data_IF_417890682477
#
_entry.id   IF_417890682477
#
_cell.length_a   1.000
_cell.length_b   1.000
_cell.length_c   1.000
_cell.angle_alpha   90.00
_cell.angle_beta   90.00
_cell.angle_gamma   90.00
#
_symmetry.space_group_name_H-M   'P 1'
#
loop_
_entity.id
_entity.type
_entity.pdbx_description
1 polymer ?
#
# COMPACT_ATOMS: atom_id res chain seq x y z
N UNK A 1 8.96 -7.43 -22.85
CA UNK A 1 7.58 -7.21 -23.15
C UNK A 1 6.92 -6.31 -21.52
N UNK A 2 6.66 -4.77 -21.87
CA UNK A 2 6.44 -4.04 -20.78
C UNK A 2 5.16 -4.30 -20.65
N UNK A 3 4.51 -4.93 -19.66
CA UNK A 3 3.31 -4.97 -19.16
C UNK A 3 2.95 -3.61 -18.15
N UNK A 4 3.08 -2.56 -18.91
CA UNK A 4 2.88 -1.64 -18.35
C UNK A 4 1.42 -0.93 -17.86
N UNK A 5 0.82 -0.28 -17.08
CA UNK A 5 -0.49 0.61 -17.32
C UNK A 5 -1.87 -0.54 -16.68
N UNK A 6 -1.92 -1.92 -16.54
CA UNK A 6 -3.24 -2.81 -15.97
C UNK A 6 -3.08 -3.22 -14.59
N UNK A 7 -1.78 -2.93 -14.29
CA UNK A 7 -1.10 -4.10 -12.99
C UNK A 7 -1.46 -3.27 -11.60
N UNK A 8 -0.97 -2.18 -12.32
CA UNK A 8 -0.88 -0.89 -10.63
C UNK A 8 -1.70 -0.73 -10.17
N UNK A 9 -3.23 -0.52 -10.81
CA UNK A 9 -4.36 -0.42 -9.98
C UNK A 9 -5.39 -1.59 -9.36
N UNK A 10 -5.17 -2.94 -9.92
CA UNK A 10 -5.61 -4.04 -8.84
C UNK A 10 -5.03 -4.22 -7.08
N UNK A 11 -3.35 -3.94 -7.29
CA UNK A 11 -3.30 -3.80 -6.04
C UNK A 11 -3.61 -2.98 -5.34
N UNK A 12 -3.45 -1.83 -5.91
CA UNK A 12 -4.13 -0.54 -4.80
C UNK A 12 -5.21 -0.64 -4.68
N UNK A 13 -6.26 -1.74 -5.00
CA UNK A 13 -7.73 -2.00 -4.83
C UNK A 13 -7.27 -3.14 -3.84
N UNK A 14 -6.77 -4.10 -3.88
CA UNK A 14 -6.75 -5.28 -3.19
C UNK A 14 -6.25 -4.72 -1.54
N UNK A 15 -5.33 -3.81 -1.43
CA UNK A 15 -4.82 -2.97 -0.50
C UNK A 15 -6.05 -2.51 0.45
N UNK A 16 -6.95 -1.40 -0.35
CA UNK A 16 -7.82 -1.01 -0.17
C UNK A 16 -9.04 -1.78 0.77
N UNK A 17 -9.54 -2.80 0.23
CA UNK A 17 -10.00 -3.61 0.23
C UNK A 17 -9.60 -4.33 1.70
N UNK A 18 -8.20 -4.79 1.51
CA UNK A 18 -7.60 -5.77 3.20
C UNK A 18 -7.56 -3.99 4.29
N UNK A 19 -7.24 -3.11 4.06
CA UNK A 19 -7.20 -2.03 5.23
C UNK A 19 -8.95 -1.76 5.84
N UNK A 20 -9.90 -2.06 4.86
CA UNK A 20 -11.16 -2.09 5.61
C UNK A 20 -11.85 -3.09 5.71
N UNK A 21 -11.15 -4.40 6.15
CA UNK A 21 -11.75 -5.38 6.39
C UNK A 21 -10.87 -5.32 7.86
N UNK A 22 -9.34 -5.14 7.86
CA UNK A 22 -8.87 -4.73 9.30
C UNK A 22 -9.80 -4.11 10.28
N UNK A 23 -10.33 -2.78 9.46
CA UNK A 23 -11.07 -1.92 10.48
C UNK A 23 -12.10 -2.44 10.84
N UNK A 24 -13.22 -3.23 9.63
CA UNK A 24 -14.63 -3.44 10.17
C UNK A 24 -14.35 -4.99 11.07
N UNK A 25 -13.64 -5.48 11.00
CA UNK A 25 -12.98 -7.04 11.65
C UNK A 25 -12.47 -6.68 13.43
N UNK A 26 -11.88 -5.63 13.41
CA UNK A 26 -10.65 -5.68 14.44
C UNK A 26 -11.05 -3.73 15.46
N UNK A 27 -12.07 -2.99 14.89
CA UNK A 27 -11.91 -1.81 15.00
C UNK A 27 -10.91 -1.11 14.78
N UNK A 28 -9.87 -1.12 14.33
CA UNK A 28 -8.47 -0.34 14.37
C UNK A 28 -8.02 -0.42 13.21
N UNK A 29 -7.38 0.69 13.23
CA UNK A 29 -6.69 1.52 12.20
C UNK A 29 -4.95 0.65 11.61
N UNK A 30 -4.58 0.92 10.72
CA UNK A 30 -2.91 0.40 10.54
C UNK A 30 -2.75 1.40 11.14
N UNK A 31 -1.40 1.56 11.59
CA UNK A 31 -0.68 2.67 11.41
C UNK A 31 0.28 2.56 10.87
N UNK A 32 1.38 1.77 10.35
CA UNK A 32 2.36 1.43 10.14
C UNK A 32 2.26 0.51 8.60
N UNK A 33 2.69 0.44 7.68
CA UNK A 33 3.09 -0.78 6.38
C UNK A 33 4.35 -0.31 6.30
N UNK A 34 4.76 -1.59 5.85
CA UNK A 34 6.26 -1.74 5.98
C UNK A 34 6.19 -2.73 3.63
N UNK A 35 7.14 -2.26 3.22
CA UNK A 35 7.19 -3.57 2.19
C UNK A 35 8.79 -3.06 1.80
N UNK A 36 8.80 -4.53 0.68
CA UNK A 36 10.31 -4.72 0.51
C UNK A 36 10.38 -4.45 -1.24
N UNK A 37 9.12 -4.04 -2.04
CA UNK A 37 9.56 -3.96 -3.05
C UNK A 37 8.16 -2.67 -3.53
N UNK A 38 9.07 -1.34 -2.35
CA UNK A 38 7.87 -0.15 -2.82
C UNK A 38 8.07 0.82 -3.94
N UNK A 39 9.31 0.78 -4.49
CA UNK A 39 9.80 2.06 -5.65
C UNK A 39 9.14 1.90 -7.09
N UNK A 40 8.33 0.75 -7.58
CA UNK A 40 7.76 0.95 -8.83
C UNK A 40 6.22 0.61 -8.76
N UNK A 41 5.48 0.49 -7.33
CA UNK A 41 4.26 0.09 -7.61
C UNK A 41 3.55 0.46 -6.28
N UNK A 42 4.28 1.19 -5.50
CA UNK A 42 3.29 1.80 -3.91
C UNK A 42 3.06 3.21 -3.75
N UNK A 43 4.46 4.03 -4.79
CA UNK A 43 4.41 5.48 -4.75
C UNK A 43 3.16 6.38 -4.91
N UNK A 44 2.66 6.74 -5.99
CA UNK A 44 1.76 7.70 -6.55
C UNK A 44 0.60 7.37 -5.66
N UNK A 45 -0.24 6.12 -5.87
CA UNK A 45 -1.64 6.18 -5.55
C UNK A 45 -1.71 5.80 -3.88
N UNK A 46 -1.38 5.21 -3.13
CA UNK A 46 -1.55 4.69 -1.92
C UNK A 46 -0.68 5.84 -1.06
N UNK A 47 0.15 6.88 -1.63
CA UNK A 47 0.73 7.69 -0.68
C UNK A 47 0.20 9.06 -0.40
N UNK A 48 -1.08 9.41 -1.57
CA UNK A 48 -2.03 10.15 -0.83
C UNK A 48 -3.20 9.21 0.47
N UNK A 49 -3.21 8.53 0.10
CA UNK A 49 -4.54 7.45 1.08
C UNK A 49 -3.55 7.16 2.69
N UNK A 50 -2.14 7.38 2.32
CA UNK A 50 -1.50 6.98 3.72
C UNK A 50 -1.64 8.08 4.37
N UNK A 51 -1.20 9.28 3.88
CA UNK A 51 -1.59 10.44 4.41
C UNK A 51 -3.00 11.32 5.04
N UNK A 52 -3.58 11.00 4.39
CA UNK A 52 -5.08 10.94 4.75
C UNK A 52 -5.50 9.94 6.15
N UNK A 53 -5.04 8.80 6.22
CA UNK A 53 -5.22 8.39 6.49
C UNK A 53 -4.36 7.50 8.36
N UNK A 54 -3.49 8.65 8.31
CA UNK A 54 -2.27 8.63 8.95
C UNK A 54 -1.08 7.42 8.95
N UNK A 55 -0.94 6.85 8.01
CA UNK A 55 -0.30 5.28 8.24
C UNK A 55 1.45 5.98 7.76
N UNK A 56 2.26 5.78 8.77
CA UNK A 56 3.50 5.69 8.55
C UNK A 56 3.75 4.39 7.31
N UNK A 57 4.63 4.66 6.23
CA UNK A 57 4.78 4.17 5.35
C UNK A 57 6.49 3.92 5.02
N UNK A 58 6.88 2.82 5.61
CA UNK A 58 8.22 2.31 5.38
C UNK A 58 8.16 1.55 4.09
N UNK A 59 10.24 2.00 3.57
CA UNK A 59 10.10 0.94 2.67
C UNK A 59 11.30 0.53 2.76
N UNK A 60 11.20 -1.09 3.20
CA UNK A 60 13.05 -1.77 2.96
C UNK A 60 13.78 -2.04 1.65
N UNK A 61 14.15 -0.87 1.27
CA UNK A 61 15.41 -1.93 0.49
C UNK A 61 16.32 -2.45 0.90
N UNK A 62 16.34 -3.57 1.73
CA UNK A 62 17.18 -4.83 2.43
C UNK A 62 17.71 -5.42 1.07
N UNK A 63 18.35 -4.79 -0.21
CA UNK A 63 19.36 -5.60 -1.46
C UNK A 63 20.76 -5.42 -1.15
N UNK A 64 21.21 -6.12 -0.86
CA UNK A 64 22.96 -6.22 -0.77
C UNK A 64 23.58 -5.86 -1.69
#
# INVERSE_FOLDING_TARGET
MKLSFKTNQMWVQLFLYFFNMVKNQFGISIKQFQSDNARDHFNHFLSLFFQIEGIIYESSVNTP
#
